data_IF_951011695313
#
_entry.id   IF_951011695313
#
_cell.length_a   1.000
_cell.length_b   1.000
_cell.length_c   1.000
_cell.angle_alpha   90.00
_cell.angle_beta   90.00
_cell.angle_gamma   90.00
#
_symmetry.space_group_name_H-M   'P 1'
#
loop_
_entity.id
_entity.type
_entity.pdbx_description
1 polymer ?
#
# COMPACT_ATOMS: atom_id res chain seq x y z
N UNK A 1 4.60 -5.76 9.88
CA UNK A 1 4.18 -6.81 8.57
C UNK A 1 2.29 -5.95 8.40
N UNK A 2 1.93 -4.79 8.68
CA UNK A 2 0.98 -4.16 8.38
C UNK A 2 0.47 -3.75 7.45
N UNK A 3 1.17 -3.03 6.41
CA UNK A 3 1.36 -3.32 4.62
C UNK A 3 1.00 -4.33 4.03
N UNK A 4 1.55 -5.62 4.42
CA UNK A 4 1.57 -6.83 3.76
C UNK A 4 0.11 -7.50 3.77
N UNK A 5 -0.39 -7.23 5.22
CA UNK A 5 -1.36 -7.70 5.53
C UNK A 5 -2.55 -6.92 4.60
N UNK A 6 -2.40 -5.48 4.65
CA UNK A 6 -3.46 -5.31 3.78
C UNK A 6 -3.38 -4.93 2.29
N UNK A 7 -1.99 -5.74 2.03
CA UNK A 7 -2.12 -5.74 0.59
C UNK A 7 -2.75 -7.17 0.43
N UNK A 8 -2.36 -8.26 0.79
CA UNK A 8 -3.41 -9.47 0.95
C UNK A 8 -4.71 -9.31 1.00
N UNK A 9 -5.36 -8.14 2.07
CA UNK A 9 -6.54 -7.90 2.27
C UNK A 9 -7.38 -7.53 1.02
N UNK A 10 -6.57 -6.86 0.57
CA UNK A 10 -7.48 -5.56 -0.46
C UNK A 10 -7.15 -6.15 -2.08
N UNK A 11 -6.19 -7.17 -1.93
CA UNK A 11 -6.26 -8.06 -3.72
C UNK A 11 -7.10 -9.08 -2.78
N UNK A 12 -7.52 -9.59 -2.20
CA UNK A 12 -8.39 -11.30 -1.80
C UNK A 12 -9.43 -10.19 -2.13
N UNK A 13 -9.98 -9.09 -1.85
CA UNK A 13 -11.16 -8.27 -2.00
C UNK A 13 -11.16 -7.87 -3.84
N UNK A 14 -10.52 -7.90 -4.32
CA UNK A 14 -10.60 -7.24 -5.37
C UNK A 14 -10.60 -8.67 -6.78
N UNK A 15 -9.94 -9.78 -6.09
CA UNK A 15 -10.07 -10.48 -7.27
C UNK A 15 -11.03 -11.97 -6.56
N UNK A 16 -11.96 -11.42 -5.54
CA UNK A 16 -13.05 -12.39 -5.19
C UNK A 16 -13.08 -13.52 -4.74
N UNK A 17 -11.58 -13.99 -3.68
CA UNK A 17 -10.78 -14.79 -3.13
C UNK A 17 -9.89 -14.45 -2.24
N UNK A 18 -9.88 -15.56 -1.27
CA UNK A 18 -8.42 -15.55 -0.67
C UNK A 18 -7.15 -15.65 -0.87
N UNK A 19 -6.03 -14.36 -0.90
CA UNK A 19 -5.51 -14.46 -1.29
C UNK A 19 -3.87 -14.31 0.06
N UNK A 20 -3.00 -15.44 -0.08
CA UNK A 20 -2.03 -15.20 1.02
C UNK A 20 -0.59 -15.04 0.48
N UNK A 21 0.21 -14.78 0.75
CA UNK A 21 1.52 -14.40 -0.42
C UNK A 21 2.28 -15.37 0.59
N UNK A 22 3.51 -16.29 -0.27
CA UNK A 22 4.71 -17.10 0.76
C UNK A 22 5.64 -16.00 0.38
N UNK A 23 5.46 -15.63 1.61
CA UNK A 23 6.76 -14.32 2.09
C UNK A 23 8.13 -14.76 2.07
N UNK A 24 8.81 -14.54 1.08
CA UNK A 24 10.39 -14.52 1.79
C UNK A 24 10.94 -13.39 1.78
N UNK A 25 11.33 -13.33 2.97
CA UNK A 25 12.23 -12.33 3.77
C UNK A 25 13.85 -12.31 3.30
N UNK A 26 14.14 -11.30 2.91
CA UNK A 26 15.43 -11.47 2.42
C UNK A 26 16.23 -9.94 3.38
N UNK A 27 17.37 -10.04 3.95
CA UNK A 27 18.03 -9.29 4.90
C UNK A 27 18.17 -7.96 4.12
N UNK A 28 18.01 -6.89 5.06
CA UNK A 28 18.43 -5.88 4.24
C UNK A 28 19.78 -5.41 3.43
N UNK A 29 19.48 -4.98 2.42
CA UNK A 29 20.28 -4.99 1.27
C UNK A 29 21.38 -3.13 1.97
N UNK A 30 22.25 -3.43 1.00
CA UNK A 30 23.56 -2.05 1.00
C UNK A 30 22.35 -0.72 0.68
N UNK A 31 22.61 0.30 1.44
CA UNK A 31 21.61 1.42 1.24
C UNK A 31 20.30 1.54 1.67
N UNK A 32 19.80 0.40 1.93
CA UNK A 32 18.09 0.32 3.05
C UNK A 32 18.08 1.14 4.07
N UNK A 33 17.42 2.11 4.73
CA UNK A 33 17.23 2.34 6.02
C UNK A 33 15.80 1.53 6.63
N UNK A 34 15.82 1.12 7.71
CA UNK A 34 14.89 0.47 8.10
C UNK A 34 13.23 1.44 8.29
N UNK A 35 13.11 2.65 8.20
CA UNK A 35 11.85 3.28 7.92
C UNK A 35 12.40 4.63 7.67
N UNK A 36 11.63 5.45 6.72
CA UNK A 36 11.44 6.96 6.43
C UNK A 36 10.48 7.30 5.63
N UNK A 37 10.46 8.58 6.06
CA UNK A 37 8.91 9.02 5.64
C UNK A 37 8.98 10.63 6.05
N UNK A 38 8.15 11.64 5.36
CA UNK A 38 8.30 12.68 5.35
C UNK A 38 7.58 13.54 6.09
N UNK A 39 7.45 14.25 6.71
CA UNK A 39 6.89 15.55 7.59
C UNK A 39 6.04 16.44 6.52
N UNK A 40 4.90 16.58 6.65
CA UNK A 40 3.63 17.00 6.27
C UNK A 40 3.48 18.58 6.59
N UNK A 41 4.19 18.97 7.34
CA UNK A 41 3.36 19.98 8.82
C UNK A 41 4.28 21.39 7.87
N UNK A 42 5.33 21.43 7.21
CA UNK A 42 5.44 22.52 6.22
C UNK A 42 4.72 22.78 5.28
N UNK A 43 4.39 21.92 4.34
CA UNK A 43 3.40 21.81 3.06
C UNK A 43 1.90 21.99 3.70
N UNK A 44 1.18 21.39 4.91
CA UNK A 44 0.09 21.54 5.38
C UNK A 44 0.04 23.29 5.96
N UNK A 45 0.80 23.80 6.16
CA UNK A 45 0.90 25.00 6.65
C UNK A 45 0.97 26.53 5.62
N UNK A 46 2.08 25.55 4.56
CA UNK A 46 1.94 26.79 2.97
C UNK A 46 0.61 26.62 2.46
N UNK A 47 0.05 25.16 1.77
CA UNK A 47 -1.23 25.44 1.32
C UNK A 47 -2.36 25.12 2.16
N UNK A 48 -2.31 24.66 3.20
CA UNK A 48 -3.43 24.34 3.93
C UNK A 48 -4.15 22.50 3.73
N UNK A 49 -2.90 22.14 2.91
CA UNK A 49 -3.96 20.78 2.40
C UNK A 49 -2.95 19.59 3.35
N UNK A 50 -3.50 18.25 3.49
CA UNK A 50 -2.57 17.63 3.97
C UNK A 50 -3.17 16.16 3.45
N UNK A 51 -3.03 14.87 3.19
CA UNK A 51 -3.83 13.69 2.62
C UNK A 51 -4.15 13.18 3.51
N UNK A 52 -5.72 13.22 3.80
CA UNK A 52 -6.35 12.27 4.54
C UNK A 52 -6.86 10.60 3.83
N UNK A 53 -6.36 10.49 2.63
CA UNK A 53 -6.38 8.75 2.52
C UNK A 53 -5.78 7.89 3.12
N UNK A 54 -6.35 6.88 3.57
CA UNK A 54 -5.66 5.98 4.41
C UNK A 54 -4.90 4.71 3.42
N UNK A 55 -3.87 4.22 3.80
CA UNK A 55 -3.05 3.26 2.88
C UNK A 55 -4.33 2.09 2.80
N UNK A 56 -4.78 1.30 3.00
CA UNK A 56 -6.17 0.59 3.00
C UNK A 56 -6.69 0.83 2.33
N UNK A 57 -7.41 2.46 2.27
CA UNK A 57 -8.46 2.96 1.02
C UNK A 57 -7.38 3.31 -0.19
N UNK A 58 -6.17 3.37 -0.18
CA UNK A 58 -5.78 3.68 -1.49
C UNK A 58 -5.05 2.47 -2.02
N UNK A 59 -4.67 1.27 -0.94
CA UNK A 59 -4.44 -0.01 -1.82
C UNK A 59 -5.60 -0.32 -2.23
N UNK A 60 -6.87 -0.42 -2.05
CA UNK A 60 -8.00 -0.97 -2.54
C UNK A 60 -8.40 -0.43 -3.88
N UNK A 61 -8.40 0.99 -3.88
CA UNK A 61 -8.63 1.77 -5.55
C UNK A 61 -7.71 0.83 -6.63
N UNK A 62 -6.27 0.98 -5.82
CA UNK A 62 -5.03 0.51 -6.54
C UNK A 62 -5.10 -1.00 -7.13
N UNK A 63 -6.16 -1.59 -6.24
CA UNK A 63 -6.07 -3.12 -6.32
C UNK A 63 -7.02 -3.29 -7.57
N UNK A 64 -7.95 -2.65 -7.30
CA UNK A 64 -9.63 -2.87 -8.00
C UNK A 64 -8.79 -2.54 -9.56
N UNK A 65 -8.33 -1.10 -9.71
CA UNK A 65 -7.95 -0.81 -10.74
C UNK A 65 -7.22 -1.75 -11.74
N UNK A 66 -5.99 -2.24 -10.94
CA UNK A 66 -5.09 -3.16 -12.15
C UNK A 66 -5.93 -4.65 -12.08
N UNK A 67 -6.12 -5.39 -11.07
CA UNK A 67 -7.46 -6.70 -11.64
C UNK A 67 -8.76 -6.33 -12.27
N UNK A 68 -8.52 -5.69 -12.68
CA UNK A 68 -9.89 -4.81 -14.00
C UNK A 68 -8.95 -4.39 -15.37
N UNK A 69 -8.11 -3.71 -15.27
CA UNK A 69 -7.13 -3.26 -15.88
C UNK A 69 -6.31 -4.76 -16.74
N UNK A 70 -6.10 -5.41 -15.95
CA UNK A 70 -5.21 -6.86 -16.51
C UNK A 70 -6.00 -8.36 -16.63
N UNK A 71 -7.48 -7.78 -16.09
CA UNK A 71 -8.43 -8.89 -16.81
C UNK A 71 -8.05 -10.10 -15.64
N UNK A 72 -7.86 -9.61 -14.38
CA UNK A 72 -7.23 -10.62 -13.68
C UNK A 72 -8.65 -11.67 -12.24
N UNK A 73 -9.56 -10.96 -13.05
CA UNK A 73 -10.86 -12.07 -12.06
C UNK A 73 -10.66 -13.55 -12.90
#
# INVERSE_FOLDING_TARGET
>A
MTFIHTLEKTLSKALGREVQFEKVFEPIKPGDVPATYASTDLLQEAVGFKPKTSIEEGLQQFADWYVDYYKKK
#
